data_IF_977325610125
#
_entry.id   IF_977325610125
#
_cell.length_a   1.000
_cell.length_b   1.000
_cell.length_c   1.000
_cell.angle_alpha   90.00
_cell.angle_beta   90.00
_cell.angle_gamma   90.00
#
_symmetry.space_group_name_H-M   'P 1'
#
loop_
_entity.id
_entity.type
_entity.pdbx_description
1 polymer ?
#
# COMPACT_ATOMS: atom_id res chain seq x y z
N UNK A 1 18.07 31.85 19.19
CA UNK A 1 17.58 30.41 19.04
C UNK A 1 16.58 29.64 19.43
N UNK A 2 15.42 29.50 19.57
CA UNK A 2 14.36 28.80 19.95
C UNK A 2 14.66 27.81 19.61
N UNK A 3 14.83 26.77 20.86
CA UNK A 3 14.93 25.03 21.11
C UNK A 3 13.87 24.59 20.28
N UNK A 4 13.35 24.09 19.06
CA UNK A 4 12.60 22.91 18.83
C UNK A 4 12.30 21.94 19.96
N UNK A 5 11.21 21.95 20.36
CA UNK A 5 10.89 21.54 21.86
C UNK A 5 10.50 20.13 21.46
N UNK A 6 10.93 18.51 21.24
CA UNK A 6 10.74 17.52 20.90
C UNK A 6 9.95 17.07 22.22
N UNK A 7 8.82 15.89 21.64
CA UNK A 7 8.25 15.21 22.48
C UNK A 7 8.61 14.25 23.57
N UNK A 8 8.08 14.45 24.31
CA UNK A 8 8.29 14.13 26.12
C UNK A 8 9.35 12.69 26.10
N UNK A 9 8.89 11.41 24.93
CA UNK A 9 9.10 10.36 24.68
C UNK A 9 10.69 10.42 23.85
N UNK A 10 10.71 11.40 23.43
CA UNK A 10 11.85 11.77 21.92
C UNK A 10 13.24 12.40 22.72
N UNK A 11 13.48 12.15 23.74
CA UNK A 11 14.71 13.27 25.21
C UNK A 11 16.10 12.26 24.71
N UNK A 12 15.77 10.90 24.36
CA UNK A 12 17.13 9.98 23.73
C UNK A 12 17.23 9.61 22.13
N UNK A 13 16.08 10.30 21.80
CA UNK A 13 15.86 9.86 20.12
C UNK A 13 15.59 11.27 19.40
N UNK A 14 16.86 11.68 19.32
CA UNK A 14 16.85 13.73 18.68
C UNK A 14 17.88 13.14 17.18
N UNK A 15 17.70 14.43 16.34
CA UNK A 15 18.41 14.14 15.10
C UNK A 15 19.71 14.87 15.69
N UNK A 16 20.63 13.84 15.08
CA UNK A 16 22.05 14.75 15.21
C UNK A 16 22.50 16.31 14.67
N UNK A 17 23.29 16.94 15.82
CA UNK A 17 23.54 18.26 15.12
C UNK A 17 23.89 18.45 13.86
N UNK A 18 23.52 19.01 12.98
CA UNK A 18 24.37 19.46 11.49
C UNK A 18 25.30 20.44 11.80
N UNK A 19 26.54 20.48 11.99
CA UNK A 19 27.34 21.35 11.77
C UNK A 19 27.88 21.38 10.83
N UNK A 20 28.34 23.12 10.24
CA UNK A 20 29.41 23.20 8.66
C UNK A 20 30.42 22.36 8.60
N UNK A 21 30.95 21.59 9.28
CA UNK A 21 32.04 20.70 9.33
C UNK A 21 32.05 19.38 8.94
N UNK A 22 30.20 18.74 9.02
CA UNK A 22 29.50 17.85 8.17
C UNK A 22 29.59 18.06 6.92
N UNK A 23 29.08 18.81 6.72
CA UNK A 23 28.97 19.66 5.46
C UNK A 23 30.23 19.71 4.27
N UNK A 24 30.77 20.33 4.65
CA UNK A 24 32.42 19.75 4.22
C UNK A 24 32.85 17.97 4.31
N UNK A 25 32.67 17.81 4.80
CA UNK A 25 33.21 16.02 4.92
C UNK A 25 32.10 15.05 4.18
N UNK A 26 30.79 15.74 3.83
CA UNK A 26 29.70 14.53 3.22
C UNK A 26 29.16 13.68 3.64
N UNK A 27 29.33 13.92 5.32
CA UNK A 27 29.15 12.85 6.56
C UNK A 27 28.64 13.60 7.64
N UNK A 28 27.58 13.11 8.19
CA UNK A 28 26.69 13.37 9.27
C UNK A 28 27.28 12.44 10.41
N UNK A 29 27.96 12.86 11.80
CA UNK A 29 28.03 12.24 12.65
C UNK A 29 27.11 12.11 13.75
N UNK A 30 26.99 10.98 14.07
CA UNK A 30 25.47 10.35 14.80
C UNK A 30 25.42 9.15 15.46
N UNK A 31 24.79 8.54 16.10
CA UNK A 31 24.14 6.61 16.42
C UNK A 31 23.40 6.90 15.37
N UNK A 32 22.99 5.15 15.28
CA UNK A 32 21.99 5.01 14.41
C UNK A 32 20.71 5.14 14.50
N UNK A 33 19.93 5.68 15.78
CA UNK A 33 18.72 5.83 16.20
C UNK A 33 18.92 7.25 16.23
N UNK A 34 20.18 8.44 16.16
CA UNK A 34 19.90 9.85 15.58
C UNK A 34 19.75 9.79 14.22
N UNK A 35 20.31 9.40 13.76
CA UNK A 35 20.52 9.27 11.96
C UNK A 35 18.98 8.68 11.63
N UNK A 36 18.60 7.39 12.23
CA UNK A 36 17.43 7.53 12.10
C UNK A 36 16.69 8.46 12.17
N UNK A 37 16.09 9.37 13.53
CA UNK A 37 15.31 10.04 14.00
C UNK A 37 15.35 11.84 12.76
N UNK A 38 16.73 11.42 12.34
CA UNK A 38 17.40 12.95 11.24
C UNK A 38 16.18 12.32 9.89
N UNK A 39 16.11 10.98 9.48
CA UNK A 39 15.68 10.27 8.35
C UNK A 39 14.12 10.76 8.45
N UNK A 40 13.61 10.11 9.58
CA UNK A 40 12.19 10.31 10.00
C UNK A 40 11.69 12.12 9.82
N UNK A 41 12.29 12.86 9.96
CA UNK A 41 12.25 14.56 10.58
C UNK A 41 12.74 14.83 9.19
N UNK A 42 13.38 14.72 8.02
CA UNK A 42 13.83 15.32 6.97
C UNK A 42 13.39 16.11 6.30
N UNK A 43 11.88 14.94 6.13
CA UNK A 43 10.82 15.60 4.87
C UNK A 43 9.95 16.87 5.34
N UNK A 44 10.26 16.88 6.86
CA UNK A 44 9.65 18.58 7.83
C UNK A 44 10.40 19.53 8.23
N UNK A 45 11.99 19.05 7.82
CA UNK A 45 13.30 19.67 8.37
C UNK A 45 13.18 20.63 6.67
N UNK A 46 13.35 19.84 5.74
CA UNK A 46 13.84 20.65 4.39
C UNK A 46 12.45 20.31 3.43
N UNK A 47 11.73 20.64 3.83
CA UNK A 47 10.11 20.50 2.71
C UNK A 47 10.61 21.06 1.48
N UNK A 48 10.78 22.28 1.49
CA UNK A 48 11.04 23.20 0.15
C UNK A 48 12.22 22.85 -0.66
N UNK A 49 12.94 21.88 -0.12
CA UNK A 49 13.98 21.04 -1.05
C UNK A 49 13.76 20.05 -1.34
N UNK A 50 13.16 19.27 -0.29
CA UNK A 50 13.44 17.38 -1.15
C UNK A 50 12.28 17.17 -1.91
N UNK A 51 11.01 18.00 -2.10
CA UNK A 51 9.99 17.75 -3.65
C UNK A 51 10.34 17.90 -4.65
N UNK A 52 11.71 18.83 -4.90
CA UNK A 52 12.41 19.37 -5.98
C UNK A 52 13.29 18.28 -6.36
N UNK A 53 13.95 17.02 -5.58
CA UNK A 53 14.73 15.77 -5.36
C UNK A 53 14.20 14.87 -6.29
N UNK A 54 15.13 14.20 -7.44
CA UNK A 54 15.09 13.43 -7.91
C UNK A 54 14.40 11.74 -7.06
N UNK A 55 15.68 12.16 -6.25
CA UNK A 55 15.68 11.10 -5.20
C UNK A 55 15.04 10.83 -3.84
N UNK A 56 14.10 11.89 -4.25
CA UNK A 56 13.04 11.70 -3.24
C UNK A 56 11.91 10.49 -3.04
N UNK A 57 12.04 10.53 -4.09
CA UNK A 57 11.16 8.96 -4.83
C UNK A 57 11.09 8.11 -3.83
N UNK A 58 13.23 7.57 -3.93
CA UNK A 58 14.06 6.44 -3.14
C UNK A 58 13.74 6.53 -1.54
N UNK A 59 13.62 7.95 -1.14
CA UNK A 59 13.72 8.12 0.33
C UNK A 59 12.52 7.76 0.93
N UNK A 60 10.96 7.69 -0.31
CA UNK A 60 10.21 8.09 0.01
C UNK A 60 9.67 6.17 0.18
N UNK A 61 10.04 5.54 -0.33
CA UNK A 61 10.43 4.46 -0.51
C UNK A 61 10.90 3.04 0.55
N UNK A 62 12.00 3.64 1.29
CA UNK A 62 13.25 3.13 2.11
C UNK A 62 12.14 4.23 3.09
N UNK A 63 11.35 4.82 3.61
CA UNK A 63 10.80 5.21 4.63
C UNK A 63 9.83 4.24 4.93
N UNK A 64 8.80 3.85 3.81
CA UNK A 64 7.79 3.20 3.97
C UNK A 64 8.17 2.01 4.48
N UNK A 65 9.32 1.38 3.95
CA UNK A 65 9.72 -0.15 4.34
C UNK A 65 10.48 0.06 5.60
N UNK A 66 11.27 1.28 5.85
CA UNK A 66 11.55 1.02 7.39
C UNK A 66 10.36 1.61 8.52
N UNK A 67 9.17 2.45 8.18
CA UNK A 67 8.11 2.27 8.83
C UNK A 67 7.26 0.89 9.20
N UNK A 68 7.58 -0.11 8.15
CA UNK A 68 6.88 -1.59 8.36
C UNK A 68 7.87 -2.15 9.37
N UNK A 69 9.29 -2.10 8.78
CA UNK A 69 10.38 -2.99 9.88
C UNK A 69 10.34 -2.65 11.24
N UNK A 70 10.07 -1.37 11.33
CA UNK A 70 10.16 -1.24 12.77
C UNK A 70 8.49 -0.87 13.56
N UNK A 71 7.54 -1.06 12.72
CA UNK A 71 6.08 -1.43 13.44
C UNK A 71 5.87 -2.34 14.40
N UNK A 72 6.01 -2.13 15.25
CA UNK A 72 5.26 -3.72 16.02
C UNK A 72 3.66 -3.10 16.71
N UNK A 73 3.18 -4.33 16.97
CA UNK A 73 3.67 -5.95 16.36
C UNK A 73 3.88 -6.20 14.68
N UNK A 74 5.05 -6.91 14.03
CA UNK A 74 5.09 -7.08 12.90
C UNK A 74 4.22 -7.70 12.12
N UNK A 75 3.32 -7.82 11.26
CA UNK A 75 2.42 -8.62 10.44
C UNK A 75 2.81 -9.64 9.82
N UNK A 76 2.96 -11.11 9.66
CA UNK A 76 3.25 -12.13 8.87
C UNK A 76 3.10 -11.44 6.80
N UNK A 77 1.32 -11.11 6.93
CA UNK A 77 0.96 -10.77 6.23
C UNK A 77 1.30 -9.37 5.18
N UNK A 78 2.28 -8.58 5.81
CA UNK A 78 3.16 -7.71 5.51
C UNK A 78 4.04 -7.75 4.27
N UNK A 79 4.50 -9.66 4.76
CA UNK A 79 5.82 -10.10 3.92
C UNK A 79 5.66 -9.90 2.74
N UNK A 80 4.47 -10.15 1.72
CA UNK A 80 4.88 -9.49 0.04
C UNK A 80 4.65 -8.29 -0.50
N UNK A 81 3.91 -7.46 0.42
CA UNK A 81 4.18 -5.87 0.52
C UNK A 81 5.69 -4.99 0.65
N UNK A 82 6.08 -6.04 1.21
CA UNK A 82 7.58 -5.33 1.98
C UNK A 82 8.79 -6.31 0.92
N UNK A 83 8.24 -7.09 0.59
CA UNK A 83 9.16 -7.63 -0.70
C UNK A 83 9.18 -6.75 -2.03
N UNK A 84 7.78 -6.47 -2.47
CA UNK A 84 7.57 -5.52 -3.27
C UNK A 84 8.37 -4.18 -2.94
N UNK A 85 8.31 -3.69 -1.90
CA UNK A 85 9.11 -2.39 -1.36
C UNK A 85 10.86 -2.36 -1.68
N UNK A 86 10.96 -3.47 -0.93
CA UNK A 86 12.44 -3.78 -1.34
C UNK A 86 13.12 -3.69 -2.48
N UNK A 87 12.58 -4.80 -3.16
CA UNK A 87 12.07 -4.57 -4.77
C UNK A 87 12.41 -2.93 -5.55
N UNK A 88 11.25 -2.42 -5.58
CA UNK A 88 11.42 -1.14 -5.80
C UNK A 88 12.58 -0.22 -5.27
N UNK A 89 13.04 -0.24 -3.98
CA UNK A 89 14.51 0.29 -3.66
C UNK A 89 15.02 0.43 -4.50
N UNK A 90 15.72 -1.23 -4.70
CA UNK A 90 16.50 -1.64 -5.20
C UNK A 90 17.19 -1.14 -6.53
N UNK A 91 15.92 -1.53 -7.31
CA UNK A 91 15.50 -1.13 -8.68
C UNK A 91 16.12 0.63 -8.80
N UNK A 92 15.18 1.33 -7.99
CA UNK A 92 15.34 2.73 -7.97
C UNK A 92 17.08 2.97 -7.94
N UNK A 93 17.68 2.71 -6.45
CA UNK A 93 18.70 2.76 -6.19
C UNK A 93 19.41 2.25 -7.27
N UNK A 94 19.59 1.06 -8.11
CA UNK A 94 20.52 0.75 -9.34
C UNK A 94 19.94 2.09 -10.64
N UNK A 95 19.38 2.39 -10.89
CA UNK A 95 19.09 3.64 -11.54
C UNK A 95 19.76 5.12 -11.68
N UNK A 96 19.46 4.96 -10.09
CA UNK A 96 21.13 6.34 -9.52
C UNK A 96 22.46 6.51 -9.61
N UNK A 97 22.28 4.92 -9.40
CA UNK A 97 24.07 4.42 -9.26
C UNK A 97 24.51 4.42 -10.51
N UNK A 98 24.20 4.37 -11.88
CA UNK A 98 24.50 4.34 -12.92
C UNK A 98 24.59 5.68 -13.75
N UNK A 99 25.93 5.90 -13.70
CA UNK A 99 26.82 6.55 -14.91
C UNK A 99 26.24 6.45 -16.25
N UNK A 100 24.80 6.16 -16.33
CA UNK A 100 24.54 6.05 -17.69
C UNK A 100 23.41 6.80 -18.26
N UNK A 101 24.05 8.17 -17.87
CA UNK A 101 22.92 9.60 -18.23
C UNK A 101 22.54 9.68 -18.94
N UNK A 102 22.39 9.03 -20.40
CA UNK A 102 21.61 9.01 -21.67
C UNK A 102 21.10 7.89 -22.50
N UNK A 103 20.75 6.52 -21.94
CA UNK A 103 20.38 5.78 -22.35
C UNK A 103 19.33 4.74 -21.72
N UNK A 104 18.45 5.15 -20.52
CA UNK A 104 17.78 4.37 -19.97
C UNK A 104 16.67 5.88 -19.73
N UNK A 105 15.98 6.41 -20.62
CA UNK A 105 15.06 7.29 -20.90
C UNK A 105 13.15 6.30 -20.97
N UNK A 106 13.91 5.29 -20.40
CA UNK A 106 13.08 3.98 -20.50
C UNK A 106 12.35 3.41 -19.20
N UNK A 107 12.74 3.69 -17.89
CA UNK A 107 12.38 2.74 -16.90
C UNK A 107 11.16 4.18 -15.97
N UNK A 108 10.11 4.56 -16.22
CA UNK A 108 9.15 4.59 -15.74
C UNK A 108 8.43 3.69 -15.17
N UNK A 109 9.10 3.11 -13.76
CA UNK A 109 8.04 2.30 -13.09
C UNK A 109 7.56 2.80 -12.11
N UNK A 110 6.49 3.67 -12.44
CA UNK A 110 6.31 4.52 -11.04
C UNK A 110 5.10 3.64 -10.82
N UNK A 111 5.33 3.34 -9.00
CA UNK A 111 3.90 2.37 -8.80
C UNK A 111 2.72 3.57 -8.39
N UNK A 112 1.63 3.82 -9.54
CA UNK A 112 0.94 4.78 -9.11
C UNK A 112 -0.13 3.58 -8.59
N UNK A 113 -0.55 4.70 -7.36
CA UNK A 113 -2.48 4.22 -6.69
C UNK A 113 -3.35 5.15 -7.09
N UNK A 114 -4.03 4.57 -7.10
CA UNK A 114 -5.42 4.55 -7.88
C UNK A 114 -6.41 4.50 -6.57
N UNK A 115 -7.93 5.08 -6.79
CA UNK A 115 -8.89 4.97 -6.12
C UNK A 115 -10.20 4.07 -6.76
N UNK A 116 -9.74 3.89 -8.38
CA UNK A 116 -10.60 2.92 -8.87
C UNK A 116 -9.97 2.81 -10.39
N UNK A 117 -10.48 1.13 -10.95
CA UNK A 117 -9.67 0.82 -12.10
C UNK A 117 -10.89 0.56 -12.86
N UNK A 118 -11.35 0.89 -13.99
CA UNK A 118 -11.67 0.09 -15.11
C UNK A 118 -11.13 -0.53 -15.83
N UNK A 119 -11.57 -1.88 -15.92
CA UNK A 119 -10.46 -3.01 -16.56
C UNK A 119 -11.71 -4.08 -16.59
N UNK A 120 -11.43 -4.39 -18.50
CA UNK A 120 -12.39 -5.55 -19.31
C UNK A 120 -13.95 -4.68 -18.96
N UNK A 121 -14.65 -3.76 -18.62
CA UNK A 121 -15.78 -3.40 -18.78
C UNK A 121 -16.28 -3.26 -17.33
N UNK A 122 -15.30 -3.35 -16.28
CA UNK A 122 -15.54 -3.35 -14.60
C UNK A 122 -14.74 -2.47 -14.28
N UNK A 123 -15.70 -2.02 -13.10
CA UNK A 123 -15.16 -0.74 -12.19
C UNK A 123 -15.12 -1.26 -11.21
N UNK A 124 -13.54 -1.51 -10.66
CA UNK A 124 -12.86 -1.58 -9.33
C UNK A 124 -12.59 -0.90 -8.56
N UNK A 125 -12.89 -0.46 -7.47
CA UNK A 125 -12.73 0.08 -6.30
C UNK A 125 -12.40 0.25 -5.15
N UNK A 126 -11.82 0.82 -4.40
CA UNK A 126 -11.14 0.81 -3.79
C UNK A 126 -12.18 0.52 -2.06
N UNK A 127 -11.92 -0.30 -1.50
CA UNK A 127 -12.77 -0.60 -0.38
C UNK A 127 -14.19 -1.59 -0.68
N UNK A 128 -14.14 -2.09 -1.60
CA UNK A 128 -15.59 -2.66 -2.55
C UNK A 128 -15.09 -3.92 -2.37
N UNK A 129 -16.17 -4.57 -2.23
CA UNK A 129 -16.10 -6.45 -2.21
C UNK A 129 -16.12 -7.45 -3.73
N UNK A 130 -15.73 -7.96 -3.85
CA UNK A 130 -15.96 -8.85 -5.31
C UNK A 130 -15.73 -10.16 -4.52
N UNK A 131 -16.41 -10.64 -5.19
CA UNK A 131 -16.36 -12.68 -5.39
C UNK A 131 -14.80 -12.60 -6.24
N UNK A 132 -14.07 -13.82 -5.88
CA UNK A 132 -12.42 -13.88 -6.77
C UNK A 132 -12.72 -15.20 -6.85
N UNK A 133 -13.34 -16.56 -6.59
CA UNK A 133 -13.58 -17.53 -6.45
C UNK A 133 -14.72 -18.62 -5.76
N UNK A 134 -15.17 -19.55 -6.20
CA UNK A 134 -16.03 -20.36 -5.35
C UNK A 134 -15.54 -21.83 -5.10
N UNK A 135 -15.95 -22.16 -3.45
CA UNK A 135 -15.59 -23.39 -2.71
C UNK A 135 -16.28 -24.40 -3.27
N UNK A 136 -15.64 -25.22 -4.06
CA UNK A 136 -15.99 -26.61 -5.15
C UNK A 136 -17.16 -27.19 -4.90
N UNK A 137 -17.32 -27.69 -3.00
CA UNK A 137 -18.00 -28.54 -2.93
C UNK A 137 -19.28 -27.99 -2.61
N UNK A 138 -19.64 -26.79 -2.65
CA UNK A 138 -20.73 -26.40 -2.21
C UNK A 138 -21.20 -24.66 -2.54
N UNK A 139 -20.50 -24.63 -3.95
CA UNK A 139 -20.59 -23.21 -4.83
C UNK A 139 -20.47 -22.23 -4.37
N UNK A 140 -20.27 -21.89 -2.74
CA UNK A 140 -19.77 -20.82 -1.46
C UNK A 140 -19.17 -20.47 -2.25
N UNK A 141 -19.90 -18.56 -2.86
CA UNK A 141 -18.79 -17.31 -3.20
C UNK A 141 -17.55 -16.84 -1.62
N UNK A 142 -16.50 -17.08 -2.30
CA UNK A 142 -15.24 -16.48 -1.67
C UNK A 142 -15.25 -14.95 -1.91
N UNK A 143 -14.72 -14.25 -0.89
CA UNK A 143 -15.37 -12.96 -1.09
C UNK A 143 -13.11 -12.47 -1.01
N UNK A 144 -12.84 -11.07 -1.64
CA UNK A 144 -11.90 -10.18 -1.12
C UNK A 144 -12.71 -8.34 -0.96
N UNK A 145 -12.02 -7.97 0.00
CA UNK A 145 -12.41 -6.31 -0.17
C UNK A 145 -11.00 -5.79 -0.52
N UNK A 146 -11.21 -4.91 -1.65
CA UNK A 146 -10.11 -3.97 -2.00
C UNK A 146 -9.44 -2.96 -1.05
N UNK A 147 -7.99 -3.02 -0.91
CA UNK A 147 -7.84 -1.93 0.22
C UNK A 147 -7.07 -1.02 -0.93
N UNK A 148 -6.30 -1.83 -1.34
CA UNK A 148 -5.47 -0.68 -2.56
C UNK A 148 -5.35 -0.71 -4.16
N UNK A 149 -5.52 0.02 -4.92
CA UNK A 149 -5.21 -0.06 -6.35
C UNK A 149 -4.11 0.57 -7.07
N UNK A 150 -3.12 -0.74 -7.34
CA UNK A 150 -1.83 -0.06 -7.32
C UNK A 150 -1.93 -0.62 -9.30
N UNK A 151 -0.93 0.17 -10.48
CA UNK A 151 -0.55 0.08 -11.43
C UNK A 151 1.13 -0.05 -11.05
N UNK A 152 2.01 -1.37 -11.78
CA UNK A 152 3.24 -1.65 -11.62
C UNK A 152 3.66 -2.10 -12.43
N UNK A 153 4.62 -1.46 -13.18
CA UNK A 153 5.03 -2.22 -14.89
C UNK A 153 4.16 -2.61 -15.81
N UNK A 154 2.87 -1.74 -15.98
CA UNK A 154 2.04 -2.01 -17.08
C UNK A 154 1.09 -2.96 -16.77
N UNK A 155 1.12 -3.55 -15.20
CA UNK A 155 0.44 -4.76 -14.68
C UNK A 155 -0.61 -3.92 -13.34
N UNK A 156 -1.81 -4.25 -13.62
CA UNK A 156 -2.79 -4.12 -12.36
C UNK A 156 -2.56 -4.72 -11.54
N UNK A 157 -2.63 -4.58 -9.94
CA UNK A 157 -2.40 -4.94 -8.98
C UNK A 157 -3.31 -4.97 -7.62
N UNK A 158 -4.07 -5.21 -7.19
CA UNK A 158 -4.78 -5.05 -5.86
C UNK A 158 -4.26 -5.42 -4.63
N UNK A 159 -4.44 -4.64 -3.72
CA UNK A 159 -4.38 -5.59 -2.35
C UNK A 159 -5.25 -5.69 -1.67
N UNK A 160 -5.23 -6.53 -1.12
CA UNK A 160 -7.15 -6.96 -0.68
C UNK A 160 -6.87 -7.73 0.77
N UNK A 161 -8.10 -7.67 1.04
CA UNK A 161 -8.14 -8.94 2.32
C UNK A 161 -9.15 -9.72 1.81
N UNK A 162 -8.64 -11.09 2.30
CA UNK A 162 -9.81 -12.34 1.99
C UNK A 162 -10.69 -12.00 3.20
N UNK A 163 -11.91 -12.34 2.35
CA UNK A 163 -12.97 -12.26 3.70
C UNK A 163 -13.58 -13.59 4.00
N UNK A 164 -13.82 -14.17 5.00
CA UNK A 164 -14.57 -15.27 5.77
C UNK A 164 -15.89 -15.19 5.26
N UNK A 165 -16.91 -16.30 4.90
CA UNK A 165 -17.97 -16.47 4.66
C UNK A 165 -18.58 -17.03 5.68
N UNK A 166 -19.22 -15.96 6.31
CA UNK A 166 -19.92 -16.65 8.01
C UNK A 166 -21.31 -17.18 7.92
N UNK A 167 -21.94 -16.77 6.71
CA UNK A 167 -23.01 -17.39 6.41
C UNK A 167 -24.34 -17.04 5.60
N UNK A 168 -25.38 -16.81 5.27
CA UNK A 168 -26.25 -16.02 4.08
C UNK A 168 -27.75 -16.12 5.14
N UNK A 169 -27.49 -14.69 4.93
CA UNK A 169 -29.32 -14.09 5.39
C UNK A 169 -30.05 -14.24 4.58
N UNK A 170 -31.58 -14.81 4.48
CA UNK A 170 -32.51 -14.68 3.58
C UNK A 170 -32.87 -13.90 3.41
N UNK A 171 -33.10 -12.91 5.00
CA UNK A 171 -34.42 -11.70 5.08
C UNK A 171 -33.43 -11.25 3.86
N UNK A 172 -32.43 -10.80 4.19
CA UNK A 172 -31.30 -9.37 3.24
C UNK A 172 -30.63 -9.89 1.85
N UNK A 173 -31.17 -11.13 1.98
CA UNK A 173 -30.70 -12.39 0.40
C UNK A 173 -28.70 -11.75 -0.06
N UNK A 174 -28.24 -12.13 1.22
CA UNK A 174 -27.11 -11.57 0.95
C UNK A 174 -26.10 -12.41 1.57
N UNK A 175 -24.92 -12.60 1.65
CA UNK A 175 -23.70 -12.87 2.80
C UNK A 175 -23.09 -12.37 3.58
N UNK A 176 -23.04 -12.80 4.92
CA UNK A 176 -22.41 -12.67 6.20
C UNK A 176 -21.14 -12.95 5.75
N UNK A 177 -19.84 -11.74 5.95
CA UNK A 177 -18.58 -12.30 5.67
C UNK A 177 -17.89 -11.50 6.87
N UNK A 178 -17.01 -11.73 7.50
CA UNK A 178 -15.84 -11.22 8.24
C UNK A 178 -14.12 -11.13 7.85
N UNK A 179 -13.71 -10.33 7.85
CA UNK A 179 -12.20 -9.33 7.55
C UNK A 179 -11.60 -11.48 8.53
N UNK A 180 -10.78 -11.77 7.27
CA UNK A 180 -9.71 -12.66 8.57
C UNK A 180 -8.38 -12.31 8.67
N UNK A 181 -8.04 -11.05 8.36
CA UNK A 181 -6.70 -10.38 8.56
C UNK A 181 -5.56 -11.15 7.57
N UNK A 182 -5.88 -11.15 6.33
CA UNK A 182 -5.33 -12.39 6.00
C UNK A 182 -5.38 -11.40 3.92
N UNK A 183 -4.24 -10.33 4.20
CA UNK A 183 -3.74 -9.86 3.19
C UNK A 183 -3.27 -10.66 1.89
N UNK A 184 -3.64 -10.22 0.71
CA UNK A 184 -3.15 -10.75 -0.72
C UNK A 184 -2.92 -10.01 -1.65
N UNK A 185 -2.21 -10.36 -2.56
CA UNK A 185 -1.95 -9.73 -3.63
C UNK A 185 -2.71 -10.44 -4.87
N UNK A 186 -3.38 -10.02 -6.00
CA UNK A 186 -4.25 -10.19 -6.78
C UNK A 186 -4.69 -9.27 -7.70
N UNK A 187 -4.28 -9.95 -9.36
CA UNK A 187 -3.98 -9.49 -10.48
C UNK A 187 -5.97 -9.29 -10.74
N UNK A 188 -6.72 -8.75 -11.31
CA UNK A 188 -7.88 -8.24 -12.18
C UNK A 188 -7.49 -9.60 -13.29
N UNK A 189 -6.22 -9.92 -14.14
CA UNK A 189 -6.32 -10.99 -14.87
C UNK A 189 -6.79 -12.07 -14.04
N UNK A 190 -6.39 -12.53 -12.52
CA UNK A 190 -6.77 -14.19 -12.20
C UNK A 190 -7.90 -13.77 -11.96
N UNK A 191 -8.89 -13.19 -11.70
CA UNK A 191 -9.94 -13.25 -11.63
C UNK A 191 -11.16 -14.40 -12.34
N UNK A 192 -11.90 -14.91 -11.79
CA UNK A 192 -12.72 -16.09 -12.70
C UNK A 192 -14.42 -15.51 -12.57
N UNK A 193 -14.66 -14.86 -11.64
CA UNK A 193 -15.76 -14.81 -11.17
C UNK A 193 -16.02 -13.00 -11.45
N UNK A 194 -16.71 -12.79 -12.21
CA UNK A 194 -17.00 -11.47 -12.27
C UNK A 194 -17.92 -10.70 -12.57
N UNK A 195 -18.87 -9.79 -11.42
CA UNK A 195 -19.91 -9.70 -11.70
C UNK A 195 -19.97 -8.41 -10.62
N UNK A 196 -19.49 -7.01 -11.12
CA UNK A 196 -19.62 -6.15 -10.58
C UNK A 196 -19.08 -5.81 -9.43
N UNK A 197 -18.59 -4.81 -8.58
CA UNK A 197 -18.69 -4.35 -7.30
C UNK A 197 -20.08 -4.94 -6.59
N UNK A 198 -19.76 -5.55 -5.13
CA UNK A 198 -21.06 -5.62 -4.39
C UNK A 198 -21.23 -4.73 -3.44
N UNK A 199 -22.57 -4.60 -2.88
CA UNK A 199 -22.79 -3.73 -1.79
C UNK A 199 -22.27 -3.80 -0.94
N UNK A 200 -22.13 -3.46 -0.19
CA UNK A 200 -21.15 -3.53 1.51
C UNK A 200 -22.16 -2.92 2.11
N UNK A 201 -22.81 -3.33 2.88
CA UNK A 201 -23.84 -3.02 4.89
C UNK A 201 -23.16 -3.05 5.94
N UNK A 202 -23.52 -2.58 6.89
CA UNK A 202 -23.36 -2.88 8.27
C UNK A 202 -24.69 -2.85 8.67
N UNK A 203 -24.79 -4.21 9.70
CA UNK A 203 -26.05 -4.17 10.44
C UNK A 203 -25.79 -4.84 11.67
N UNK A 204 -25.63 -4.49 13.31
CA UNK A 204 -25.36 -5.12 14.53
C UNK A 204 -24.01 -5.57 14.12
N UNK A 205 -23.16 -4.77 13.91
CA UNK A 205 -21.84 -4.83 13.84
C UNK A 205 -21.49 -5.86 12.62
N UNK A 206 -22.19 -6.18 11.73
CA UNK A 206 -21.82 -7.87 10.62
C UNK A 206 -21.75 -6.87 9.51
N UNK A 207 -20.74 -7.25 8.73
CA UNK A 207 -20.83 -6.69 7.41
C UNK A 207 -21.50 -7.97 6.33
N UNK A 208 -22.59 -7.20 5.76
CA UNK A 208 -23.08 -8.20 4.34
C UNK A 208 -22.87 -7.60 3.00
N UNK A 209 -22.91 -8.87 2.25
CA UNK A 209 -22.27 -7.98 1.13
C UNK A 209 -23.64 -8.73 0.36
N UNK A 210 -24.25 -8.40 -0.63
CA UNK A 210 -25.16 -8.43 -1.21
C UNK A 210 -24.97 -8.33 -2.61
N UNK A 211 -24.95 -10.04 -3.19
CA UNK A 211 -25.11 -10.70 -4.73
C UNK A 211 -26.15 -10.18 -5.84
N UNK A 212 -27.16 -9.31 -5.29
CA UNK A 212 -28.23 -8.97 -6.66
C UNK A 212 -27.49 -7.06 -7.21
N UNK A 213 -26.31 -8.07 -8.71
CA UNK A 213 -27.11 -7.24 -9.77
C UNK A 213 -28.34 -7.25 -10.40
N UNK A 214 -29.16 -6.69 -10.06
CA UNK A 214 -30.31 -6.55 -11.32
C UNK A 214 -29.48 -5.59 -12.44
N UNK A 215 -29.58 -6.36 -13.64
CA UNK A 215 -29.81 -5.15 -14.53
C UNK A 215 -30.94 -6.24 -15.25
N UNK A 216 -32.21 -5.54 -15.23
CA UNK A 216 -33.31 -5.65 -15.78
C UNK A 216 -32.91 -4.44 -17.12
N UNK A 217 -33.43 -5.44 -18.25
CA UNK A 217 -33.60 -4.78 -19.37
C UNK A 217 -34.50 -4.01 -19.74
N UNK A 218 -34.42 -2.82 -19.99
CA UNK A 218 -35.57 -2.03 -20.84
C UNK A 218 -35.90 -2.71 -22.10
N UNK A 219 -36.65 -3.32 -22.49
CA UNK A 219 -37.90 -4.06 -23.50
C UNK A 219 -38.39 -5.33 -23.20
#
# INVERSE_FOLDING_TARGET
MENFVYGEFDTSNKPPPILVKNLNNNHIVGSASQKYCLFRLFPIIFSDLVEKLQSFKIYLVLRELLDMILAFPQRKSWLPFMETLAINFQCMMDSSHSRFGQQLAQFDQTLLRFSELIYNHIIYKQYAVYVYDLQHVEDIPLFFQIHYIFKYNQQWIFIVDFLNTDGFSTKLWSYKVSSCDRLGIVSPNDLKYFRKGLDLYEVDQLHLVNLTSRLTKQN
#
